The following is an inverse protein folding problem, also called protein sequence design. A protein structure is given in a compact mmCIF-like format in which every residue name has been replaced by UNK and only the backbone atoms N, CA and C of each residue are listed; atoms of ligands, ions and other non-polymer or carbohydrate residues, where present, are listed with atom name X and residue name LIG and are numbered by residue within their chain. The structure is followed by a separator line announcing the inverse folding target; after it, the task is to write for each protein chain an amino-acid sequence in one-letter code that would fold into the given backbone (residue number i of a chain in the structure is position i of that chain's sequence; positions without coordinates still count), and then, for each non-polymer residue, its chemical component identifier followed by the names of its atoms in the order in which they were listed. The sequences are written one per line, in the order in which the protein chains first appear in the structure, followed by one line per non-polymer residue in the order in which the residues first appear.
data_IF_741449410294
#
_entry.id   IF_741449410294
#
_cell.length_a   1.000
_cell.length_b   1.000
_cell.length_c   1.000
_cell.angle_alpha   90.00
_cell.angle_beta   90.00
_cell.angle_gamma   90.00
#
_symmetry.space_group_name_H-M   'P 1'
#
loop_
_entity.id
_entity.type
_entity.pdbx_description
1 polymer ?
#
# COMPACT_ATOMS: atom_id res chain seq x y z
N UNK A 1 -33.62 27.32 -39.18
CA UNK A 1 -34.05 27.49 -40.51
C UNK A 1 -32.69 28.41 -40.54
N UNK A 2 -31.64 28.13 -41.65
CA UNK A 2 -30.53 29.28 -42.26
C UNK A 2 -29.92 29.66 -41.30
N UNK A 3 -28.07 29.03 -41.03
CA UNK A 3 -27.32 28.14 -42.25
C UNK A 3 -26.09 29.27 -42.84
N UNK A 4 -24.99 29.20 -42.63
CA UNK A 4 -23.46 29.07 -43.09
C UNK A 4 -22.99 30.75 -43.81
N UNK A 5 -21.55 30.53 -43.55
CA UNK A 5 -20.70 31.18 -44.50
C UNK A 5 -19.90 32.10 -43.82
N UNK A 6 -18.47 32.01 -43.14
CA UNK A 6 -17.02 30.99 -43.94
C UNK A 6 -16.02 31.12 -42.34
N UNK A 7 -15.28 30.39 -42.76
CA UNK A 7 -13.99 30.17 -42.72
C UNK A 7 -13.18 28.65 -42.78
N UNK A 8 -12.89 28.15 -43.57
CA UNK A 8 -11.79 26.96 -43.24
C UNK A 8 -11.45 26.44 -44.91
N UNK A 9 -10.04 26.33 -45.21
CA UNK A 9 -9.49 25.82 -46.45
C UNK A 9 -8.21 26.35 -46.07
N UNK A 10 -6.97 26.00 -46.21
CA UNK A 10 -6.64 24.61 -47.27
C UNK A 10 -4.95 24.35 -46.26
N UNK A 11 -4.63 22.88 -46.57
CA UNK A 11 -4.68 21.86 -46.89
C UNK A 11 -3.82 20.70 -46.82
N UNK A 12 -3.46 19.51 -46.76
CA UNK A 12 -2.62 18.55 -46.50
C UNK A 12 -2.53 18.04 -47.86
N UNK A 13 -1.12 17.19 -47.64
CA UNK A 13 -0.50 16.28 -48.68
C UNK A 13 1.06 16.42 -48.57
N UNK A 14 1.56 15.23 -48.30
CA UNK A 14 1.45 13.93 -48.87
C UNK A 14 2.41 13.66 -49.51
N UNK A 15 4.20 12.93 -48.51
CA UNK A 15 4.74 11.58 -49.55
C UNK A 15 5.93 11.74 -48.50
N UNK A 16 6.28 10.37 -48.09
CA UNK A 16 6.92 9.10 -48.08
C UNK A 16 8.83 9.53 -48.06
N UNK A 17 9.39 8.89 -47.39
CA UNK A 17 10.25 7.80 -46.78
C UNK A 17 11.32 8.47 -47.48
N UNK A 18 12.82 8.41 -46.72
CA UNK A 18 14.07 8.18 -47.04
C UNK A 18 15.07 7.47 -45.44
N UNK A 19 15.43 6.32 -46.02
CA UNK A 19 16.12 5.56 -44.85
C UNK A 19 18.16 5.99 -45.34
N UNK A 20 18.49 5.69 -43.88
CA UNK A 20 19.49 5.03 -43.41
C UNK A 20 21.20 5.98 -43.10
N UNK A 21 21.77 5.54 -42.30
CA UNK A 21 23.41 6.54 -41.54
C UNK A 21 24.47 6.59 -41.95
N UNK A 22 25.15 6.89 -40.84
CA UNK A 22 26.90 6.99 -41.16
C UNK A 22 26.99 6.73 -39.67
N UNK A 23 27.89 5.38 -39.70
CA UNK A 23 29.12 5.10 -39.28
C UNK A 23 29.93 5.27 -39.62
N UNK A 24 31.24 5.94 -39.48
CA UNK A 24 32.55 5.44 -38.79
C UNK A 24 33.66 6.15 -38.58
N UNK A 25 34.72 6.08 -37.84
CA UNK A 25 36.18 6.22 -37.97
C UNK A 25 36.56 7.25 -37.17
N UNK A 26 37.68 7.55 -36.76
CA UNK A 26 38.53 6.74 -35.69
C UNK A 26 39.97 6.92 -35.21
N UNK A 27 40.44 6.62 -34.44
CA UNK A 27 42.41 7.05 -34.00
C UNK A 27 42.32 8.19 -32.73
N UNK A 28 42.76 8.19 -31.69
CA UNK A 28 44.40 8.34 -31.58
C UNK A 28 44.11 7.28 -29.86
N UNK A 29 45.65 6.99 -30.02
CA UNK A 29 46.08 6.36 -28.46
C UNK A 29 47.15 6.92 -28.21
N UNK A 30 47.37 6.85 -26.62
CA UNK A 30 48.49 6.35 -26.04
C UNK A 30 48.71 6.06 -24.32
N UNK A 31 48.42 5.44 -24.27
CA UNK A 31 49.21 4.24 -23.02
C UNK A 31 49.59 5.08 -21.28
N UNK A 32 49.41 3.42 -20.80
CA UNK A 32 50.28 3.93 -19.58
C UNK A 32 50.47 3.78 -18.20
N UNK A 33 50.03 3.17 -17.18
CA UNK A 33 50.31 2.74 -16.17
C UNK A 33 49.85 1.04 -15.79
N UNK A 34 50.31 0.55 -14.59
CA UNK A 34 50.17 -0.76 -14.40
C UNK A 34 49.72 -0.54 -12.76
N UNK A 35 49.21 -1.74 -11.80
CA UNK A 35 49.65 -2.16 -11.04
C UNK A 35 48.49 -3.63 -10.78
N UNK A 36 49.36 -5.01 -10.69
CA UNK A 36 49.02 -5.72 -10.59
C UNK A 36 49.24 -6.19 -9.10
N UNK A 37 47.64 -6.91 -8.09
CA UNK A 37 48.06 -7.20 -7.00
C UNK A 37 47.98 -8.66 -7.36
N UNK A 38 48.82 -9.73 -6.69
CA UNK A 38 49.37 -10.78 -6.52
C UNK A 38 48.43 -11.42 -5.46
N UNK A 39 47.54 -12.90 -5.88
CA UNK A 39 46.79 -13.82 -5.29
C UNK A 39 48.12 -14.58 -4.61
N UNK A 40 48.08 -14.80 -3.60
CA UNK A 40 49.12 -16.24 -2.93
C UNK A 40 48.30 -17.02 -2.76
N UNK A 41 49.59 -18.56 -3.16
CA UNK A 41 48.89 -20.11 -3.13
C UNK A 41 49.91 -20.72 -2.25
N UNK A 42 49.43 -21.02 -0.89
CA UNK A 42 50.46 -21.86 -0.34
C UNK A 42 49.16 -22.90 0.18
N UNK A 43 49.51 -24.28 -0.11
CA UNK A 43 49.25 -25.80 -0.11
C UNK A 43 50.34 -26.22 0.98
N UNK A 44 49.87 -26.62 1.85
CA UNK A 44 50.93 -27.56 2.73
C UNK A 44 50.27 -28.80 3.66
N UNK A 45 50.69 -30.17 3.37
CA UNK A 45 49.79 -31.65 3.95
C UNK A 45 50.00 -32.08 5.33
N UNK A 46 48.71 -32.43 5.54
CA UNK A 46 48.55 -34.02 6.40
C UNK A 46 49.79 -34.41 7.13
N UNK A 47 49.20 -34.96 8.29
CA UNK A 47 49.54 -36.11 9.05
C UNK A 47 48.48 -36.49 9.63
N UNK A 48 48.36 -38.11 9.68
CA UNK A 48 47.54 -39.06 9.33
C UNK A 48 47.08 -39.71 11.21
N UNK A 49 45.93 -40.19 11.35
CA UNK A 49 45.50 -41.17 11.97
C UNK A 49 45.80 -41.93 13.31
N UNK A 50 44.78 -42.83 14.00
CA UNK A 50 43.86 -43.41 13.45
C UNK A 50 42.32 -43.64 14.20
N UNK A 51 41.24 -44.15 13.97
CA UNK A 51 40.76 -44.97 14.42
C UNK A 51 39.14 -45.55 13.92
N UNK A 52 38.78 -46.80 12.99
CA UNK A 52 37.58 -47.35 13.12
C UNK A 52 37.37 -48.32 14.11
N UNK A 53 35.75 -48.71 14.32
CA UNK A 53 34.80 -48.47 13.75
C UNK A 53 33.70 -48.70 14.87
N UNK A 54 32.55 -48.32 14.82
CA UNK A 54 31.49 -49.07 15.35
C UNK A 54 29.92 -48.11 15.51
N UNK A 55 29.18 -48.77 14.91
CA UNK A 55 27.55 -48.54 14.94
C UNK A 55 26.67 -47.28 15.07
N UNK A 56 25.56 -47.37 14.91
CA UNK A 56 24.17 -46.13 14.62
C UNK A 56 23.77 -45.60 15.93
N UNK A 57 23.57 -44.76 16.26
CA UNK A 57 23.04 -43.81 17.01
C UNK A 57 21.85 -42.66 16.97
N UNK A 58 20.50 -43.74 17.05
CA UNK A 58 19.32 -42.86 17.27
C UNK A 58 19.43 -41.12 16.69
N UNK A 59 17.98 -41.37 16.12
CA UNK A 59 17.56 -40.03 15.48
C UNK A 59 17.21 -38.89 16.44
N UNK A 60 17.42 -38.16 16.52
CA UNK A 60 16.60 -36.71 17.27
C UNK A 60 16.24 -36.17 16.45
N UNK A 61 14.57 -36.64 15.76
CA UNK A 61 13.81 -35.32 15.47
C UNK A 61 13.68 -34.09 16.12
N UNK A 62 14.51 -32.94 16.08
CA UNK A 62 14.25 -31.58 16.63
C UNK A 62 12.78 -31.19 16.05
N UNK A 63 12.01 -31.70 16.75
CA UNK A 63 10.68 -30.54 16.50
C UNK A 63 11.09 -29.36 16.72
N UNK A 64 11.12 -28.81 15.62
CA UNK A 64 11.12 -27.21 15.53
C UNK A 64 9.91 -26.99 15.35
N UNK A 65 9.01 -26.48 16.27
CA UNK A 65 7.65 -25.93 16.06
C UNK A 65 7.61 -25.06 15.13
N UNK A 66 7.64 -25.67 13.73
CA UNK A 66 7.67 -24.33 12.42
C UNK A 66 5.91 -23.57 12.51
N UNK A 67 6.17 -22.71 13.45
CA UNK A 67 5.01 -21.73 13.08
C UNK A 67 5.27 -21.26 11.98
N UNK A 68 4.94 -21.47 11.18
CA UNK A 68 4.81 -21.02 9.75
C UNK A 68 4.48 -19.83 9.34
N UNK A 69 5.57 -19.02 9.41
CA UNK A 69 5.35 -17.45 9.48
C UNK A 69 4.05 -16.50 8.19
N UNK A 70 3.42 -16.99 8.05
CA UNK A 70 2.72 -17.03 6.37
C UNK A 70 0.96 -17.53 7.46
N UNK A 71 0.74 -18.04 8.12
CA UNK A 71 -0.14 -18.82 8.29
C UNK A 71 -1.13 -17.91 9.01
N UNK A 72 -1.17 -16.82 8.92
CA UNK A 72 -1.85 -15.80 9.61
C UNK A 72 -3.22 -15.10 9.97
N UNK A 73 -4.06 -15.09 10.46
CA UNK A 73 -5.38 -14.83 10.48
C UNK A 73 -5.31 -13.38 10.32
N UNK A 74 -5.89 -13.07 9.18
CA UNK A 74 -6.28 -12.00 8.79
C UNK A 74 -6.34 -10.72 9.85
N UNK A 75 -6.03 -9.70 10.18
CA UNK A 75 -6.24 -9.16 11.79
C UNK A 75 -7.17 -8.29 10.92
N UNK A 76 -8.20 -7.17 11.97
CA UNK A 76 -9.21 -6.47 11.77
C UNK A 76 -9.21 -5.64 13.12
N UNK A 77 -9.90 -4.02 12.88
CA UNK A 77 -9.58 -3.20 13.57
C UNK A 77 -10.77 -3.54 14.79
N UNK A 78 -10.53 -2.67 15.56
CA UNK A 78 -11.70 -2.82 16.93
C UNK A 78 -12.85 -3.28 16.44
N UNK A 79 -13.54 -4.17 16.59
CA UNK A 79 -15.00 -4.18 16.36
C UNK A 79 -15.47 -3.05 17.72
N UNK A 80 -15.64 -2.92 18.51
CA UNK A 80 -15.88 -1.58 19.00
C UNK A 80 -16.28 -0.18 18.37
N UNK A 81 -17.30 0.20 18.34
CA UNK A 81 -17.43 1.45 17.41
C UNK A 81 -17.30 2.87 18.44
N UNK A 82 -16.44 3.85 17.39
CA UNK A 82 -16.30 4.77 18.43
C UNK A 82 -17.09 5.56 18.79
N UNK A 83 -17.77 6.45 19.97
CA UNK A 83 -18.43 7.16 20.34
C UNK A 83 -18.67 7.84 19.80
N UNK A 84 -19.78 8.86 19.41
CA UNK A 84 -19.95 10.42 19.17
C UNK A 84 -19.08 11.46 20.33
N UNK A 85 -18.47 12.43 19.55
CA UNK A 85 -17.39 12.94 20.36
C UNK A 85 -18.58 14.83 20.93
N UNK A 86 -18.03 14.96 22.13
CA UNK A 86 -19.38 16.15 22.63
C UNK A 86 -18.85 16.90 21.48
N UNK A 87 -18.53 17.74 20.29
CA UNK A 87 -18.09 18.40 19.49
C UNK A 87 -19.34 17.76 18.12
N UNK A 88 -19.96 16.36 18.31
CA UNK A 88 -21.14 15.80 17.61
C UNK A 88 -20.65 14.94 16.31
N UNK A 89 -18.81 15.33 16.23
CA UNK A 89 -18.65 14.07 15.05
C UNK A 89 -18.09 12.62 16.19
N UNK A 90 -18.12 11.76 14.71
CA UNK A 90 -17.67 10.44 15.31
C UNK A 90 -15.92 10.41 14.46
N UNK A 91 -14.67 9.95 15.78
CA UNK A 91 -13.76 9.90 15.57
C UNK A 91 -13.70 9.07 14.36
N UNK A 92 -12.11 9.12 13.39
CA UNK A 92 -12.12 8.05 12.28
C UNK A 92 -11.24 6.77 12.69
N UNK A 93 -11.60 6.29 12.09
CA UNK A 93 -10.55 4.94 12.60
C UNK A 93 -9.24 4.71 11.54
N UNK A 94 -8.51 4.37 11.60
CA UNK A 94 -7.19 4.70 10.57
C UNK A 94 -6.24 3.31 10.82
N UNK A 95 -7.10 1.93 9.99
CA UNK A 95 -6.51 0.85 9.67
C UNK A 95 -4.92 1.07 10.07
N UNK A 96 -4.30 -0.11 10.99
CA UNK A 96 -2.89 0.00 11.36
C UNK A 96 -2.09 1.00 11.49
N UNK A 97 -2.78 2.21 11.58
CA UNK A 97 -2.54 4.03 12.08
C UNK A 97 -2.80 4.10 13.60
N UNK A 98 -2.96 5.44 13.84
CA UNK A 98 -3.34 6.38 14.95
C UNK A 98 -3.76 7.68 14.80
N UNK A 99 -4.55 8.53 15.62
CA UNK A 99 -4.85 9.65 15.73
C UNK A 99 -3.26 10.39 16.48
N UNK A 100 -2.68 11.60 16.05
CA UNK A 100 -1.85 12.25 16.35
C UNK A 100 -2.74 12.97 18.11
N UNK A 101 -2.16 12.83 19.33
CA UNK A 101 -2.75 13.84 20.12
C UNK A 101 -2.41 14.80 19.99
N UNK A 102 -3.70 16.18 20.89
CA UNK A 102 -2.61 17.32 21.00
C UNK A 102 -3.24 17.51 22.42
N UNK A 103 -3.02 18.81 22.44
CA UNK A 103 -3.19 19.56 23.55
C UNK A 103 -3.45 20.83 23.88
N UNK A 104 -4.51 20.85 24.53
CA UNK A 104 -5.79 22.58 24.68
C UNK A 104 -4.74 23.27 25.07
N UNK A 105 -4.49 24.31 24.79
CA UNK A 105 -3.78 25.78 25.01
C UNK A 105 -4.58 27.19 24.53
N UNK A 106 -5.07 27.51 25.63
CA UNK A 106 -6.07 28.95 25.00
C UNK A 106 -6.73 28.82 23.71
N UNK A 107 -7.96 27.88 23.95
CA UNK A 107 -8.12 27.56 22.64
C UNK A 107 -7.86 27.18 21.35
N UNK A 108 -6.40 26.53 21.33
CA UNK A 108 -5.90 26.43 20.11
C UNK A 108 -5.50 24.77 20.52
N UNK A 109 -5.96 24.15 19.23
CA UNK A 109 -5.36 22.64 19.42
C UNK A 109 -3.42 22.48 19.01
N UNK A 110 -2.69 21.81 19.59
CA UNK A 110 -1.69 22.32 19.98
C UNK A 110 -0.91 21.00 19.58
N UNK A 111 -0.41 21.07 18.45
CA UNK A 111 0.28 19.42 18.05
C UNK A 111 1.65 19.43 17.84
N UNK A 112 2.08 18.70 18.04
CA UNK A 112 3.75 18.13 17.88
C UNK A 112 3.83 17.03 16.55
N UNK A 113 4.64 17.27 15.22
CA UNK A 113 5.15 16.77 14.38
C UNK A 113 6.64 16.32 14.30
N UNK A 114 7.05 15.27 14.35
CA UNK A 114 8.39 14.99 14.32
C UNK A 114 8.89 13.92 12.74
N UNK A 115 9.55 14.18 12.04
CA UNK A 115 9.87 13.79 11.17
C UNK A 115 11.09 13.18 10.88
N UNK A 116 11.23 11.62 11.28
CA UNK A 116 12.54 11.34 11.71
C UNK A 116 12.78 9.64 10.52
N UNK A 117 13.75 9.44 11.01
CA UNK A 117 14.18 7.99 10.14
C UNK A 117 13.52 6.85 11.59
N UNK A 118 12.74 5.67 10.88
CA UNK A 118 11.83 4.80 11.25
C UNK A 118 12.11 3.46 10.87
N UNK A 119 11.73 2.35 11.24
CA UNK A 119 11.62 1.08 11.32
C UNK A 119 10.49 0.48 10.51
N UNK A 120 10.00 0.12 9.91
CA UNK A 120 8.64 0.22 9.24
C UNK A 120 8.54 -1.44 8.31
N UNK A 121 7.65 -2.47 9.26
CA UNK A 121 7.01 -3.46 8.57
C UNK A 121 6.16 -3.64 7.73
N UNK A 122 5.99 -3.96 6.61
CA UNK A 122 4.75 -3.88 5.63
C UNK A 122 4.12 -4.97 5.60
N UNK A 123 4.00 -5.87 6.12
CA UNK A 123 3.58 -7.19 6.84
C UNK A 123 5.14 -8.20 7.15
N UNK A 124 4.39 -8.91 8.08
CA UNK A 124 5.41 -9.98 8.35
C UNK A 124 6.88 -10.72 7.85
N UNK A 125 7.71 -10.18 7.63
CA UNK A 125 9.24 -10.87 6.80
C UNK A 125 9.81 -9.40 5.93
N UNK A 126 8.95 -8.44 5.94
CA UNK A 126 9.33 -7.55 4.92
C UNK A 126 9.28 -6.28 5.68
N UNK A 127 10.74 -5.70 5.95
CA UNK A 127 11.17 -4.21 6.81
C UNK A 127 11.85 -3.34 6.11
N UNK A 128 11.84 -2.23 6.16
CA UNK A 128 12.72 -0.93 5.58
C UNK A 128 13.15 0.11 6.86
N UNK A 129 13.94 0.75 6.69
CA UNK A 129 14.24 1.76 7.23
C UNK A 129 13.66 2.89 6.57
N UNK A 130 12.56 3.68 6.85
CA UNK A 130 12.12 4.14 6.37
C UNK A 130 12.18 6.15 6.44
N UNK A 131 11.62 6.95 6.43
CA UNK A 131 11.35 8.46 7.04
C UNK A 131 9.90 8.23 7.20
N UNK A 132 9.03 8.78 7.85
CA UNK A 132 8.10 9.17 8.83
C UNK A 132 7.88 9.94 9.85
N UNK A 133 6.46 10.27 10.01
CA UNK A 133 6.04 10.94 11.24
C UNK A 133 5.99 10.26 12.62
N UNK A 134 6.19 10.74 13.71
CA UNK A 134 6.02 10.74 15.26
C UNK A 134 6.32 8.93 15.35
N UNK A 135 7.58 8.03 14.38
CA UNK A 135 7.42 6.77 14.55
C UNK A 135 6.55 5.90 13.16
N UNK A 136 5.75 6.51 12.41
CA UNK A 136 5.30 5.54 11.46
C UNK A 136 5.04 6.31 10.24
N UNK A 137 4.92 5.03 8.94
CA UNK A 137 4.61 5.68 8.01
C UNK A 137 3.05 4.85 7.59
N UNK A 138 2.06 5.64 7.56
CA UNK A 138 1.92 6.87 7.32
C UNK A 138 1.87 7.42 8.57
N UNK A 139 2.46 8.78 8.95
CA UNK A 139 2.57 9.27 9.82
C UNK A 139 1.11 9.43 10.43
N UNK A 140 0.86 9.78 11.79
CA UNK A 140 -0.38 9.59 12.65
C UNK A 140 -1.63 10.52 12.19
N UNK A 141 -2.68 10.17 11.87
CA UNK A 141 -3.82 11.04 11.33
C UNK A 141 -4.04 12.26 12.20
N UNK A 142 -3.96 13.62 11.94
CA UNK A 142 -4.84 14.89 12.43
C UNK A 142 -6.28 15.20 12.22
N UNK A 143 -6.86 14.93 13.72
CA UNK A 143 -8.11 14.98 13.06
C UNK A 143 -8.42 16.40 13.87
N UNK A 144 -9.35 17.57 13.57
CA UNK A 144 -9.89 18.53 14.03
C UNK A 144 -11.40 18.82 13.59
N UNK A 145 -11.96 19.37 13.93
CA UNK A 145 -13.44 20.38 13.93
C UNK A 145 -13.22 21.43 12.86
N UNK A 146 -13.68 21.68 12.02
CA UNK A 146 -14.06 22.83 11.05
C UNK A 146 -14.59 23.96 12.12
N UNK A 147 -13.38 24.87 11.86
CA UNK A 147 -13.26 26.74 12.56
C UNK A 147 -12.63 26.48 13.73
N UNK A 148 -11.78 25.18 14.30
CA UNK A 148 -10.45 25.08 15.06
C UNK A 148 -9.37 25.96 14.90
N UNK A 149 -8.95 26.41 15.90
CA UNK A 149 -7.27 27.16 15.66
C UNK A 149 -6.19 25.95 16.30
N UNK A 150 -5.44 25.52 14.97
CA UNK A 150 -4.33 24.46 15.45
C UNK A 150 -2.95 25.04 14.98
N UNK A 151 -2.31 24.93 16.27
CA UNK A 151 -1.10 25.08 16.06
C UNK A 151 -0.02 23.78 16.17
N UNK A 152 0.79 23.42 14.98
CA UNK A 152 1.75 22.23 14.42
C UNK A 152 2.99 22.85 14.54
N UNK A 153 3.96 22.25 16.12
CA UNK A 153 5.01 22.14 16.07
C UNK A 153 5.67 20.59 14.68
N UNK A 154 6.83 21.25 14.12
CA UNK A 154 7.63 20.09 13.37
C UNK A 154 8.77 20.06 13.88
N UNK A 155 9.11 19.12 14.77
CA UNK A 155 10.93 18.88 14.64
C UNK A 155 11.44 18.16 13.56
N UNK A 156 12.56 18.44 13.38
CA UNK A 156 13.09 17.81 11.88
C UNK A 156 14.57 17.20 12.48
N UNK A 157 13.95 15.34 12.44
CA UNK A 157 14.99 14.57 12.97
C UNK A 157 15.99 14.27 12.24
N UNK A 158 15.39 14.19 10.87
CA UNK A 158 15.90 13.87 9.25
C UNK A 158 17.50 14.41 9.26
N UNK A 159 18.34 13.44 8.34
CA UNK A 159 19.42 14.26 7.88
C UNK A 159 19.61 15.31 6.99
N UNK A 160 18.51 15.43 6.81
CA UNK A 160 17.98 16.82 5.77
C UNK A 160 17.43 17.70 5.87
N UNK A 161 17.47 18.68 5.22
CA UNK A 161 15.76 19.38 5.55
C UNK A 161 14.73 19.25 4.54
N UNK A 162 13.65 19.88 5.57
CA UNK A 162 12.38 19.72 5.19
C UNK A 162 11.52 20.58 5.19
N UNK A 163 9.73 20.18 5.13
CA UNK A 163 9.13 21.08 5.07
C UNK A 163 7.36 20.41 5.12
N UNK A 164 6.39 21.20 5.92
CA UNK A 164 5.17 20.13 5.60
C UNK A 164 4.15 20.91 5.06
N UNK A 165 3.64 20.32 3.67
CA UNK A 165 2.16 21.10 2.86
C UNK A 165 1.55 20.09 3.97
N UNK A 166 0.24 21.15 3.54
CA UNK A 166 -1.40 20.98 3.98
C UNK A 166 -2.23 20.37 2.83
N UNK A 167 -2.08 19.61 2.09
CA UNK A 167 -2.52 19.18 1.14
C UNK A 167 -4.27 20.04 1.17
N UNK A 168 -4.41 20.39 0.38
CA UNK A 168 -5.86 20.93 0.09
C UNK A 168 -6.51 21.89 1.27
N UNK A 169 -5.78 22.08 1.92
CA UNK A 169 -6.34 22.78 3.41
C UNK A 169 -6.47 24.62 3.12
N UNK A 170 -7.21 25.24 3.01
CA UNK A 170 -7.30 26.77 2.86
C UNK A 170 -6.71 27.21 3.96
N UNK A 171 -5.50 27.82 3.71
CA UNK A 171 -4.89 28.67 5.14
C UNK A 171 -4.35 29.96 3.96
N UNK A 172 -3.51 30.75 4.92
CA UNK A 172 -2.70 31.69 4.96
C UNK A 172 -1.61 31.33 4.18
N UNK A 173 -1.14 31.81 3.16
CA UNK A 173 -0.04 31.92 2.12
C UNK A 173 0.80 31.67 2.79
N UNK A 174 1.98 31.86 3.64
CA UNK A 174 2.97 31.80 4.50
C UNK A 174 2.86 30.84 5.37
N UNK A 175 1.72 30.29 5.69
CA UNK A 175 1.91 28.52 6.30
C UNK A 175 1.47 27.43 5.54
N UNK A 176 1.30 27.61 3.93
CA UNK A 176 1.64 26.86 3.25
C UNK A 176 2.94 25.37 2.66
N UNK A 177 3.83 25.30 3.48
CA UNK A 177 4.83 24.52 3.79
C UNK A 177 5.87 24.41 2.22
N UNK A 178 5.77 25.30 1.47
CA UNK A 178 6.54 25.01 0.02
C UNK A 178 7.92 25.89 0.19
N UNK A 179 8.84 25.10 0.44
CA UNK A 179 10.54 25.42 0.74
C UNK A 179 10.56 26.09 -0.48
N UNK A 180 11.16 27.43 -0.16
CA UNK A 180 12.06 28.30 -0.84
C UNK A 180 10.95 29.37 -1.70
N UNK A 181 9.43 28.86 -1.91
CA UNK A 181 8.33 29.91 -2.63
C UNK A 181 7.64 30.41 -0.66
N UNK A 182 6.83 29.58 -0.47
CA UNK A 182 6.07 29.94 0.77
C UNK A 182 6.97 29.99 2.01
N UNK A 183 7.86 29.56 2.44
CA UNK A 183 8.73 29.36 3.55
C UNK A 183 10.20 28.90 3.46
N UNK A 184 11.46 28.92 4.41
CA UNK A 184 12.80 28.52 4.57
C UNK A 184 12.36 26.90 4.92
N UNK A 185 13.28 26.39 4.30
CA UNK A 185 13.25 24.65 4.95
C UNK A 185 13.61 24.67 6.04
N UNK A 186 13.17 23.72 6.59
CA UNK A 186 13.23 23.40 8.20
C UNK A 186 14.69 22.37 8.27
N UNK A 187 16.05 23.10 8.89
CA UNK A 187 16.98 22.64 8.95
C UNK A 187 17.07 21.12 9.99
N UNK A 188 18.18 20.33 9.77
CA UNK A 188 18.15 19.19 10.94
C UNK A 188 18.27 19.92 11.95
N UNK A 189 17.38 19.28 13.06
CA UNK A 189 17.67 20.09 14.45
C UNK A 189 16.26 21.09 14.88
N UNK A 190 15.93 21.63 13.62
CA UNK A 190 15.06 22.46 13.91
C UNK A 190 13.70 22.47 13.84
N UNK A 191 12.99 23.59 15.09
CA UNK A 191 11.41 23.35 15.13
C UNK A 191 10.46 24.31 14.31
N UNK A 192 9.62 23.94 13.40
CA UNK A 192 8.89 25.63 12.91
C UNK A 192 7.90 25.22 13.32
N UNK A 193 6.73 26.21 13.31
CA UNK A 193 5.68 26.39 13.44
C UNK A 193 4.93 26.72 12.16
N UNK A 194 3.78 25.85 12.38
CA UNK A 194 2.40 26.07 11.33
C UNK A 194 1.18 26.82 12.40
N UNK A 195 0.67 28.07 12.44
CA UNK A 195 -0.71 28.54 12.79
C UNK A 195 -1.58 28.60 11.88
N UNK A 196 -2.89 28.46 12.13
CA UNK A 196 -3.86 28.76 11.13
C UNK A 196 -5.18 28.39 11.67
N UNK A 197 -6.37 29.09 11.02
CA UNK A 197 -7.78 28.11 11.68
C UNK A 197 -8.28 27.54 9.83
N UNK A 198 -9.28 26.54 10.61
CA UNK A 198 -9.73 25.83 9.90
C UNK A 198 -10.88 26.15 9.41
N UNK A 199 -11.34 26.46 8.15
CA UNK A 199 -12.22 27.17 6.97
C UNK A 199 -13.14 25.94 6.62
N UNK A 200 -13.05 24.95 6.38
CA UNK A 200 -13.49 23.82 5.37
C UNK A 200 -13.42 22.98 6.26
N UNK A 201 -13.88 21.61 5.85
CA UNK A 201 -14.24 20.50 6.47
C UNK A 201 -14.17 19.34 5.03
N UNK A 202 -13.38 18.00 5.90
CA UNK A 202 -12.90 17.01 4.36
C UNK A 202 -11.60 15.94 4.76
N UNK A 203 -11.55 15.01 3.78
CA UNK A 203 -10.77 14.48 3.81
C UNK A 203 -9.32 15.52 3.18
N UNK A 204 -8.02 15.29 4.07
CA UNK A 204 -6.69 15.95 3.39
C UNK A 204 -5.56 15.26 3.81
N UNK A 205 -4.30 15.59 3.59
CA UNK A 205 -3.70 14.39 4.02
C UNK A 205 -2.54 15.87 4.05
N UNK A 206 -1.08 15.18 4.46
CA UNK A 206 0.10 15.98 4.42
C UNK A 206 1.50 15.73 3.98
N UNK A 207 2.27 16.28 3.84
CA UNK A 207 3.58 15.99 3.44
C UNK A 207 4.14 16.56 2.82
N UNK A 208 5.76 16.04 2.73
CA UNK A 208 6.36 17.11 2.40
C UNK A 208 6.60 18.03 1.43
N UNK A 209 6.79 19.34 0.71
CA UNK A 209 7.42 20.05 0.21
C UNK A 209 9.06 20.58 -0.08
N UNK A 210 9.88 19.73 0.45
CA UNK A 210 10.63 20.07 0.82
C UNK A 210 11.94 18.49 0.32
N UNK A 211 12.65 18.18 -0.82
CA UNK A 211 13.30 17.36 -1.61
C UNK A 211 11.83 15.87 -1.45
N UNK A 212 10.52 16.86 -2.17
CA UNK A 212 9.56 16.01 -2.36
C UNK A 212 9.16 14.56 -3.06
N UNK A 213 10.72 14.23 -3.66
CA UNK A 213 10.61 12.84 -4.79
C UNK A 213 11.20 12.01 -3.60
N UNK A 214 12.16 12.82 -2.86
CA UNK A 214 12.92 11.84 -1.96
C UNK A 214 11.90 11.09 -0.54
N UNK A 215 11.39 12.13 -0.12
CA UNK A 215 10.84 11.99 1.41
C UNK A 215 9.33 11.43 1.02
N UNK A 216 8.55 11.71 0.18
CA UNK A 216 7.68 10.94 -0.15
C UNK A 216 8.05 9.61 -0.74
N UNK A 217 8.89 8.99 -1.24
CA UNK A 217 9.37 7.76 -1.44
C UNK A 217 9.95 6.81 -0.55
N UNK A 218 10.62 7.76 1.38
CA UNK A 218 10.75 7.41 1.46
C UNK A 218 9.38 6.96 2.55
N UNK A 219 8.25 7.35 2.71
CA UNK A 219 7.30 7.42 3.60
C UNK A 219 6.77 8.04 4.15
N UNK A 220 7.05 9.65 4.11
CA UNK A 220 6.75 10.85 4.60
C UNK A 220 5.14 11.73 4.01
N UNK A 221 4.75 10.49 4.42
CA UNK A 221 2.81 11.67 4.65
C UNK A 221 2.10 11.15 5.60
N UNK A 222 0.66 11.36 5.38
CA UNK A 222 -0.05 11.33 6.86
C UNK A 222 -1.29 11.98 6.32
N UNK A 223 -2.35 11.88 6.66
CA UNK A 223 -3.97 12.20 6.79
C UNK A 223 -4.28 13.36 7.60
N UNK A 224 -4.88 13.98 7.01
CA UNK A 224 -5.47 15.66 7.93
C UNK A 224 -7.23 15.65 7.70
N UNK A 225 -7.88 14.38 8.23
CA UNK A 225 -9.44 14.64 8.59
C UNK A 225 -9.81 15.91 9.21
N UNK A 226 -10.85 16.88 8.19
CA UNK A 226 -11.49 17.99 9.23
C UNK A 226 -12.70 17.89 9.10
N UNK A 227 -13.65 17.22 10.90
CA UNK A 227 -15.17 17.22 10.47
C UNK A 227 -16.07 18.36 10.54
N UNK A 228 -16.86 18.01 10.62
CA UNK A 228 -17.72 19.60 9.67
C UNK A 228 -18.14 20.24 11.40
N UNK A 229 -18.32 21.15 11.18
CA UNK A 229 -19.15 21.87 12.63
C UNK A 229 -20.45 21.32 13.13
N UNK A 230 -20.94 21.38 11.79
CA UNK A 230 -22.46 20.57 11.82
C UNK A 230 -22.46 19.24 11.55
N UNK A 231 -22.87 17.99 12.23
CA UNK A 231 -22.77 16.58 11.69
C UNK A 231 -23.36 16.51 10.80
N UNK A 232 -22.70 15.73 9.56
CA UNK A 232 -23.52 15.06 8.29
C UNK A 232 -24.71 14.51 8.35
N UNK A 233 -25.44 14.92 7.71
CA UNK A 233 -26.74 13.77 7.33
C UNK A 233 -26.59 13.10 5.65
N UNK A 234 -26.74 11.70 6.15
CA UNK A 234 -27.22 11.13 7.15
C UNK A 234 -26.12 10.67 7.52
N UNK A 235 -26.07 10.39 9.44
CA UNK A 235 -25.21 10.16 10.47
C UNK A 235 -24.52 8.72 9.90
N UNK A 236 -22.93 8.82 9.89
CA UNK A 236 -21.62 7.91 9.20
C UNK A 236 -21.95 7.11 11.03
N UNK A 237 -21.92 5.90 11.32
CA UNK A 237 -21.56 4.72 11.97
C UNK A 237 -20.63 4.52 12.13
N UNK A 238 -19.61 4.39 11.42
CA UNK A 238 -18.37 3.84 10.94
C UNK A 238 -17.33 4.85 10.03
N UNK A 239 -16.62 5.74 10.41
CA UNK A 239 -15.41 6.17 9.54
C UNK A 239 -14.10 5.82 9.63
N UNK A 240 -13.87 5.32 8.41
CA UNK A 240 -12.43 4.91 8.24
C UNK A 240 -11.85 5.72 7.60
N UNK A 241 -10.43 5.23 7.62
CA UNK A 241 -9.77 6.50 6.56
C UNK A 241 -8.43 5.67 6.25
N UNK A 242 -8.15 5.39 4.85
CA UNK A 242 -7.07 5.03 4.19
C UNK A 242 -5.70 6.04 3.48
N UNK A 243 -4.64 5.59 3.43
CA UNK A 243 -3.83 6.13 2.42
C UNK A 243 -3.19 5.57 1.71
N UNK A 244 -3.14 5.50 0.17
CA UNK A 244 -2.63 5.07 -0.49
C UNK A 244 -1.03 5.42 -0.88
N UNK A 245 -0.33 4.99 -1.30
CA UNK A 245 0.98 4.41 -1.84
C UNK A 245 2.00 3.94 -1.91
N UNK A 246 2.97 3.53 -2.96
CA UNK A 246 3.71 2.61 -3.72
C UNK A 246 4.86 2.45 -3.29
N UNK A 247 5.43 2.06 -3.09
CA UNK A 247 7.20 1.67 -3.31
C UNK A 247 8.14 0.85 -4.27
N UNK A 248 9.08 1.09 -4.28
CA UNK A 248 10.12 0.41 -4.71
C UNK A 248 11.41 -0.05 -3.90
N UNK A 249 10.70 -1.29 -3.36
CA UNK A 249 11.95 -2.00 -2.55
C UNK A 249 12.32 -3.32 -3.02
N UNK A 250 13.71 -3.15 -3.55
CA UNK A 250 13.78 -4.37 -4.68
C UNK A 250 14.23 -5.63 -3.67
N UNK A 251 14.36 -6.98 -3.80
CA UNK A 251 14.42 -7.80 -3.52
C UNK A 251 15.47 -8.00 -2.23
N UNK A 252 15.46 -8.12 -0.73
CA UNK A 252 16.68 -8.30 -0.22
C UNK A 252 17.70 -7.38 0.20
N UNK A 253 16.92 -5.64 -0.15
CA UNK A 253 16.95 -4.47 0.40
C UNK A 253 16.32 -3.86 1.67
N UNK A 254 16.43 -3.47 1.99
CA UNK A 254 16.10 -2.90 3.55
C UNK A 254 15.71 -1.20 3.30
N UNK A 255 15.99 -0.32 2.26
CA UNK A 255 15.28 0.91 2.14
C UNK A 255 15.10 1.46 1.11
N UNK A 256 13.60 1.82 0.84
CA UNK A 256 13.17 1.99 -0.48
C UNK A 256 14.43 2.63 -1.30
N UNK A 257 14.09 2.64 -2.65
CA UNK A 257 15.26 2.88 -4.18
C UNK A 257 14.12 4.63 -4.51
N UNK A 258 14.28 5.77 -4.08
CA UNK A 258 13.80 6.71 -4.21
C UNK A 258 14.09 7.47 -5.76
N UNK A 259 14.49 6.67 -6.61
CA UNK A 259 15.38 7.21 -7.79
C UNK A 259 13.99 6.24 -8.92
N UNK A 260 13.79 4.95 -8.45
CA UNK A 260 12.88 4.58 -9.69
C UNK A 260 10.81 5.47 -9.24
N UNK A 261 10.49 5.92 -10.88
CA UNK A 261 9.92 6.43 -10.85
C UNK A 261 8.73 5.71 -11.49
N UNK A 262 8.54 4.78 -11.91
CA UNK A 262 7.31 4.24 -12.65
C UNK A 262 6.96 2.35 -12.15
N UNK A 263 8.33 2.11 -12.48
CA UNK A 263 8.79 0.59 -11.99
C UNK A 263 8.25 0.22 -10.54
N UNK A 264 7.53 0.42 -9.58
CA UNK A 264 7.58 0.03 -8.43
C UNK A 264 6.86 -1.36 -7.85
N UNK A 265 7.06 -1.92 -7.01
CA UNK A 265 7.15 -3.30 -6.51
C UNK A 265 6.43 -3.42 -5.52
N UNK A 266 5.66 -2.90 -4.69
CA UNK A 266 5.12 -2.71 -3.31
C UNK A 266 3.84 -1.44 -3.45
N UNK A 267 2.71 -2.15 -2.99
CA UNK A 267 1.27 -0.95 -3.31
C UNK A 267 0.87 -1.35 -1.94
N UNK A 268 0.57 -0.11 -1.59
CA UNK A 268 0.23 -0.25 0.09
C UNK A 268 -1.20 0.66 0.59
N UNK A 269 -2.25 -0.26 1.66
CA UNK A 269 -3.09 0.64 2.44
C UNK A 269 -2.33 1.26 3.52
N UNK A 270 -2.32 2.53 4.17
CA UNK A 270 -2.05 3.33 5.21
C UNK A 270 -0.48 1.98 5.38
N UNK A 271 0.52 2.09 4.23
CA UNK A 271 2.03 1.63 4.63
C UNK A 271 1.81 0.21 4.56
N UNK A 272 1.01 -0.52 4.89
CA UNK A 272 0.80 -2.32 4.82
C UNK A 272 0.63 -2.94 4.02
N UNK A 273 0.39 -4.17 3.54
CA UNK A 273 0.39 -4.99 2.40
C UNK A 273 -0.72 -5.90 2.61
N UNK A 274 -1.37 -7.13 2.08
CA UNK A 274 -1.86 -8.16 2.65
C UNK A 274 -0.84 -8.92 2.67
N UNK A 275 -0.95 -9.97 3.97
CA UNK A 275 -2.37 -9.95 4.91
C UNK A 275 -2.62 -8.80 6.01
N UNK A 276 -1.06 -8.36 6.38
CA UNK A 276 -1.50 -7.23 7.20
C UNK A 276 -1.98 -6.13 7.29
N UNK A 277 -2.78 -5.28 6.54
CA UNK A 277 -3.67 -4.58 6.38
C UNK A 277 -4.55 -5.04 7.62
N UNK A 278 -5.23 -4.48 7.96
CA UNK A 278 -6.25 -5.01 9.22
C UNK A 278 -7.59 -4.23 7.89
N UNK A 279 -8.68 -5.65 8.56
CA UNK A 279 -9.61 -5.68 8.19
C UNK A 279 -10.92 -4.28 8.79
N UNK A 280 -11.55 -3.75 7.98
CA UNK A 280 -12.66 -2.76 8.33
C UNK A 280 -13.73 -4.00 8.72
N UNK A 281 -14.04 -3.37 9.88
CA UNK A 281 -15.39 -4.40 10.38
C UNK A 281 -16.84 -2.94 10.73
N UNK A 282 -17.86 -3.76 10.50
CA UNK A 282 -19.38 -3.13 10.32
C UNK A 282 -20.61 -4.16 10.87
N UNK A 283 -21.52 -3.59 11.77
CA UNK A 283 -22.75 -4.66 11.74
C UNK A 283 -23.11 -4.09 10.73
N UNK A 284 -24.42 -5.32 10.05
CA UNK A 284 -25.38 -5.16 9.37
C UNK A 284 -26.54 -3.88 9.74
N UNK A 285 -26.54 -3.33 8.28
CA UNK A 285 -27.24 -1.74 8.35
C UNK A 285 -26.62 -0.84 9.32
N UNK A 286 -25.55 -0.85 9.44
CA UNK A 286 -24.27 0.28 10.04
C UNK A 286 -24.42 1.05 8.62
N UNK A 287 -24.12 2.13 8.85
CA UNK A 287 -23.89 3.45 7.56
C UNK A 287 -22.22 3.24 7.22
N UNK A 288 -21.20 3.40 6.77
CA UNK A 288 -19.91 2.93 6.96
C UNK A 288 -19.75 4.18 6.12
N UNK A 289 -18.78 4.69 6.30
CA UNK A 289 -17.84 5.68 5.19
C UNK A 289 -16.14 5.31 5.46
N UNK A 290 -15.99 5.38 4.12
CA UNK A 290 -13.96 4.74 3.71
C UNK A 290 -13.84 5.84 3.59
N UNK A 291 -12.93 6.41 3.85
CA UNK A 291 -12.09 8.01 3.20
C UNK A 291 -10.86 7.38 3.14
N UNK A 292 -10.71 7.60 1.40
CA UNK A 292 -9.29 7.56 0.79
C UNK A 292 -8.30 8.38 -0.24
N UNK A 293 -7.30 8.73 0.65
CA UNK A 293 -6.22 9.39 0.14
C UNK A 293 -5.20 8.92 -0.66
N UNK A 294 -4.65 9.45 -1.82
CA UNK A 294 -3.62 8.88 -2.74
C UNK A 294 -2.49 10.33 -2.82
N UNK A 295 -1.21 9.81 -1.88
CA UNK A 295 0.08 10.13 -2.13
C UNK A 295 1.13 9.35 -2.94
N UNK A 296 0.50 8.01 -3.34
CA UNK A 296 1.17 7.80 -4.60
C UNK A 296 1.45 8.03 -6.13
N UNK A 297 2.66 7.64 -6.34
CA UNK A 297 2.54 7.93 -8.04
C UNK A 297 1.42 7.55 -9.28
N UNK A 298 0.32 6.83 -8.80
CA UNK A 298 -0.37 5.86 -9.55
C UNK A 298 -1.47 6.13 -9.11
N UNK A 299 -2.41 6.17 -10.07
CA UNK A 299 -4.10 6.12 -10.22
C UNK A 299 -4.38 4.85 -9.36
N UNK A 300 -5.25 4.60 -8.75
CA UNK A 300 -5.93 3.72 -7.99
C UNK A 300 -7.81 3.46 -7.94
N UNK A 301 -8.06 2.33 -9.02
CA UNK A 301 -9.29 2.00 -9.09
C UNK A 301 -9.53 1.16 -7.90
N UNK A 302 -10.26 1.73 -6.37
CA UNK A 302 -10.65 1.15 -5.79
C UNK A 302 -11.88 0.51 -5.92
N UNK A 303 -11.93 -0.95 -5.51
CA UNK A 303 -13.43 -1.70 -5.58
C UNK A 303 -13.89 -2.23 -4.23
N UNK A 304 -14.79 -2.39 -3.86
CA UNK A 304 -15.58 -3.12 -3.09
C UNK A 304 -16.69 -4.06 -3.71
N UNK A 305 -16.89 -4.87 -2.89
CA UNK A 305 -17.76 -5.82 -2.82
C UNK A 305 -18.69 -6.05 -1.83
N UNK A 306 -19.70 -6.99 -2.54
CA UNK A 306 -20.84 -7.13 -1.88
C UNK A 306 -22.15 -5.96 -1.79
N UNK A 307 -21.60 -4.86 -2.12
CA UNK A 307 -22.57 -3.45 -1.61
C UNK A 307 -22.13 -2.63 -3.61
N UNK A 308 -23.49 -1.78 -3.75
CA UNK A 308 -23.16 -0.29 -4.44
C UNK A 308 -23.03 0.57 -3.28
N UNK A 309 -21.67 1.34 -3.15
CA UNK A 309 -21.54 2.46 -2.98
C UNK A 309 -22.01 3.98 -3.45
N UNK A 310 -21.95 5.28 -2.40
CA UNK A 310 -21.92 6.10 -2.97
C UNK A 310 -20.94 6.62 -2.92
N UNK A 311 -20.49 7.79 -3.80
CA UNK A 311 -19.30 8.78 -3.73
C UNK A 311 -19.90 9.75 -3.19
N UNK A 312 -19.42 9.96 -2.22
CA UNK A 312 -20.14 11.57 -1.39
C UNK A 312 -19.06 13.06 -1.21
N UNK A 313 -18.04 12.73 -1.60
CA UNK A 313 -17.23 14.06 -1.30
C UNK A 313 -15.40 13.36 -2.28
N UNK A 314 -15.09 14.68 -2.09
CA UNK A 314 -13.49 14.68 -2.11
C UNK A 314 -12.30 15.81 -1.50
N UNK A 315 -10.97 15.58 -1.91
CA UNK A 315 -10.46 16.69 -1.09
C UNK A 315 -11.05 17.94 -1.45
N UNK A 316 -11.98 18.60 -1.80
CA UNK A 316 -12.89 19.52 -1.70
C UNK A 316 -14.16 19.55 -0.62
N UNK A 317 -13.85 18.53 0.31
CA UNK A 317 -14.83 17.90 1.15
C UNK A 317 -16.06 17.33 0.51
N UNK A 318 -17.22 17.09 1.60
CA UNK A 318 -18.52 16.95 1.01
C UNK A 318 -19.41 16.83 0.10
N UNK A 319 -19.79 16.49 -0.90
CA UNK A 319 -20.66 17.07 -1.98
C UNK A 319 -21.95 17.61 -1.54
N UNK A 320 -22.72 17.96 -2.42
CA UNK A 320 -24.29 18.26 -1.82
C UNK A 320 -24.79 16.64 -2.69
N UNK A 321 -25.90 16.10 -1.57
CA UNK A 321 -26.41 14.68 -1.58
C UNK A 321 -27.37 14.74 -3.33
N UNK A 322 -27.30 15.60 -4.30
CA UNK A 322 -28.11 15.33 -5.23
C UNK A 322 -26.67 14.89 -6.35
N UNK A 323 -25.31 15.07 -6.11
CA UNK A 323 -24.15 14.81 -6.66
C UNK A 323 -23.62 13.56 -6.07
N UNK A 324 -23.84 13.26 -5.70
CA UNK A 324 -23.65 11.37 -5.28
C UNK A 324 -23.91 10.84 -6.25
N UNK A 325 -23.02 9.67 -6.69
CA UNK A 325 -23.28 8.64 -7.60
C UNK A 325 -23.07 7.58 -6.97
N UNK A 326 -23.47 6.16 -7.51
CA UNK A 326 -23.37 5.07 -6.85
C UNK A 326 -22.83 4.48 -8.14
N UNK A 327 -21.91 3.97 -6.65
CA UNK A 327 -20.35 3.08 -8.07
C UNK A 327 -20.18 1.80 -7.01
N UNK A 328 -19.54 0.92 -7.88
CA UNK A 328 -19.12 -0.21 -7.11
C UNK A 328 -17.36 0.01 -7.38
N UNK A 329 -16.56 0.58 -7.79
CA UNK A 329 -15.11 1.21 -7.71
C UNK A 329 -15.13 2.62 -8.29
N UNK A 330 -14.88 2.79 -7.34
CA UNK A 330 -13.92 4.39 -7.83
C UNK A 330 -12.26 5.03 -8.01
N UNK A 331 -12.19 5.57 -8.67
CA UNK A 331 -10.80 5.72 -9.33
C UNK A 331 -10.42 6.97 -8.19
N UNK A 332 -9.26 6.98 -7.35
CA UNK A 332 -8.25 7.81 -6.23
C UNK A 332 -7.47 8.06 -6.92
N UNK A 333 -7.27 9.48 -7.80
CA UNK A 333 -6.25 9.89 -8.21
C UNK A 333 -5.19 10.06 -7.55
N UNK A 334 -4.00 10.18 -8.16
CA UNK A 334 -2.42 10.99 -7.60
C UNK A 334 -3.20 12.76 -7.19
N UNK A 335 -3.08 12.58 -5.61
CA UNK A 335 -3.24 13.85 -5.37
C UNK A 335 -4.97 14.18 -4.32
N UNK A 336 -5.89 13.22 -5.08
CA UNK A 336 -6.97 13.29 -4.67
C UNK A 336 -7.11 12.80 -3.77
N UNK A 337 -8.30 12.80 -2.65
CA UNK A 337 -9.07 11.87 -2.35
C UNK A 337 -10.59 12.04 -2.44
N UNK A 338 -10.83 10.78 -1.94
CA UNK A 338 -12.49 10.16 -2.10
C UNK A 338 -12.83 9.53 -1.04
N UNK A 339 -14.28 10.03 -0.93
CA UNK A 339 -14.87 9.47 0.20
C UNK A 339 -16.30 8.65 -0.29
N UNK A 340 -16.10 7.50 0.36
CA UNK A 340 -17.27 6.29 -0.53
C UNK A 340 -17.98 5.97 1.04
N UNK A 341 -19.56 6.05 0.92
CA UNK A 341 -20.41 5.31 1.90
C UNK A 341 -21.73 4.47 1.34
N UNK A 342 -21.39 3.25 2.45
CA UNK A 342 -22.58 1.85 2.22
C UNK A 342 -23.09 1.93 2.95
N UNK A 343 -24.42 1.55 2.99
CA UNK A 343 -24.76 0.27 4.11
C UNK A 343 -24.38 -0.71 4.30
N UNK A 344 -24.20 -1.08 5.68
CA UNK A 344 -23.61 -2.78 5.68
C UNK A 344 -24.01 -3.74 5.65
N UNK A 345 -23.84 -5.17 4.49
CA UNK A 345 -24.07 -6.11 4.49
C UNK A 345 -23.81 -7.26 5.18
N UNK A 346 -24.43 -8.20 5.62
CA UNK A 346 -23.61 -9.27 6.04
C UNK A 346 -22.83 -9.93 5.25
N UNK A 347 -20.70 -10.39 5.41
CA UNK A 347 -20.11 -11.23 4.76
C UNK A 347 -18.92 -10.77 5.29
N UNK A 348 -17.63 -11.67 4.61
CA UNK A 348 -16.38 -11.08 4.41
C UNK A 348 -16.13 -10.46 3.02
N UNK A 349 -16.52 -9.17 3.18
CA UNK A 349 -16.28 -8.18 1.32
C UNK A 349 -15.05 -7.98 0.87
N UNK A 350 -14.18 -8.56 -0.07
CA UNK A 350 -12.90 -7.92 -0.71
C UNK A 350 -13.33 -6.60 -1.03
N UNK A 351 -12.19 -5.60 -0.60
CA UNK A 351 -11.80 -4.50 -0.59
C UNK A 351 -10.46 -4.17 -1.06
N UNK A 352 -10.24 -3.48 -2.30
CA UNK A 352 -8.85 -3.79 -3.06
C UNK A 352 -8.90 -2.77 -4.06
N UNK A 353 -7.43 -2.63 -4.70
CA UNK A 353 -7.14 -1.47 -5.83
C UNK A 353 -7.78 -2.87 -6.98
N UNK A 354 -8.28 -2.21 -8.02
CA UNK A 354 -8.80 -2.90 -9.28
C UNK A 354 -7.48 -2.86 -10.26
N UNK A 355 -6.51 -2.99 -10.11
CA UNK A 355 -5.44 -3.41 -10.77
C UNK A 355 -4.89 -4.67 -10.42
N UNK A 356 -4.95 -5.16 -11.04
CA UNK A 356 -4.15 -6.40 -10.53
C UNK A 356 -2.83 -7.08 -10.42
N UNK A 357 -1.82 -6.16 -10.47
CA UNK A 357 -0.94 -6.12 -10.20
C UNK A 357 -0.71 -5.30 -8.85
N UNK A 358 -1.62 -4.58 -8.59
CA UNK A 358 -1.02 -3.86 -7.29
C UNK A 358 -1.92 -4.50 -5.89
N UNK A 359 -2.50 -5.98 -6.48
CA UNK A 359 -2.89 -6.84 -5.59
C UNK A 359 -2.29 -7.54 -5.35
N UNK A 360 -1.05 -7.45 -5.83
CA UNK A 360 0.30 -8.74 -5.30
C UNK A 360 1.39 -7.85 -4.73
N UNK A 361 2.15 -8.69 -3.99
CA UNK A 361 3.36 -8.34 -3.59
C UNK A 361 4.34 -8.15 -4.23
N UNK A 362 5.32 -8.75 -3.73
CA UNK A 362 7.31 -8.49 -4.93
C UNK A 362 6.84 -9.24 -6.31
N UNK A 363 6.60 -8.27 -7.18
CA UNK A 363 6.44 -8.60 -8.90
C UNK A 363 7.79 -8.58 -8.94
N UNK A 364 8.46 -9.62 -10.05
CA UNK A 364 9.58 -9.54 -10.33
C UNK A 364 10.14 -9.31 -12.37
N UNK A 365 10.49 -8.45 -12.54
CA UNK A 365 10.19 -8.11 -13.91
C UNK A 365 11.38 -9.47 -14.48
N UNK A 366 11.27 -9.45 -16.16
CA UNK A 366 12.14 -10.42 -16.81
C UNK A 366 12.41 -12.12 -16.76
N UNK A 367 11.41 -12.41 -15.11
CA UNK A 367 11.19 -13.86 -15.43
C UNK A 367 10.35 -14.41 -16.95
N UNK A 368 11.24 -15.72 -17.12
CA UNK A 368 10.68 -16.29 -18.30
C UNK A 368 8.94 -16.77 -18.25
N UNK A 369 8.24 -16.57 -19.05
CA UNK A 369 7.06 -17.33 -18.95
C UNK A 369 6.78 -18.71 -19.28
N UNK A 370 6.66 -19.24 -17.95
CA UNK A 370 6.42 -20.70 -17.70
C UNK A 370 4.90 -21.45 -17.65
N UNK A 371 4.17 -20.32 -18.35
CA UNK A 371 3.36 -20.97 -18.48
C UNK A 371 2.72 -21.92 -20.15
N UNK A 372 2.42 -23.30 -19.91
CA UNK A 372 2.11 -24.39 -20.82
C UNK A 372 3.09 -24.59 -21.17
N UNK A 373 4.51 -24.16 -20.36
CA UNK A 373 5.99 -25.22 -19.85
C UNK A 373 5.52 -26.48 -19.08
N UNK A 374 5.90 -27.43 -19.68
CA UNK A 374 6.49 -29.31 -19.35
C UNK A 374 7.40 -28.31 -18.23
N UNK A 375 7.20 -29.17 -16.92
CA UNK A 375 7.98 -29.28 -15.87
C UNK A 375 8.40 -30.23 -15.36
N UNK A 376 9.12 -31.15 -15.86
CA UNK A 376 9.02 -32.48 -15.33
C UNK A 376 9.89 -32.80 -14.03
N UNK A 377 9.12 -32.20 -12.90
CA UNK A 377 10.19 -31.57 -11.41
C UNK A 377 10.84 -33.05 -11.19
N UNK A 378 10.74 -34.20 -11.32
CA UNK A 378 12.15 -35.06 -10.83
C UNK A 378 13.11 -35.26 -11.63
N UNK A 379 12.90 -34.85 -13.05
CA UNK A 379 13.93 -35.06 -13.47
C UNK A 379 14.80 -33.45 -13.57
N UNK A 380 14.40 -32.52 -13.46
CA UNK A 380 14.48 -31.07 -13.22
C UNK A 380 15.73 -31.34 -11.81
N UNK A 381 14.97 -31.52 -11.03
CA UNK A 381 15.19 -31.34 -9.72
C UNK A 381 16.53 -32.83 -9.17
N UNK A 382 17.07 -33.45 -10.15
CA UNK A 382 18.46 -34.07 -10.41
C UNK A 382 19.45 -32.99 -10.44
N UNK A 383 19.16 -32.02 -11.35
CA UNK A 383 20.23 -31.01 -11.81
C UNK A 383 20.14 -30.03 -11.02
N UNK A 384 19.14 -29.58 -10.50
CA UNK A 384 18.48 -28.13 -9.95
C UNK A 384 18.49 -28.51 -8.48
N UNK A 385 18.71 -28.87 -7.58
CA UNK A 385 18.66 -29.50 -6.09
C UNK A 385 17.44 -28.35 -5.79
N UNK A 386 16.48 -28.64 -5.24
CA UNK A 386 15.60 -27.53 -4.51
C UNK A 386 14.55 -26.85 -6.05
N UNK A 387 14.52 -27.48 -7.15
CA UNK A 387 13.67 -27.10 -8.13
C UNK A 387 12.29 -27.85 -7.86
N UNK A 388 11.02 -26.33 -7.86
CA UNK A 388 9.77 -26.73 -7.97
C UNK A 388 8.78 -26.08 -8.91
N UNK A 389 8.11 -26.83 -9.50
CA UNK A 389 7.22 -26.53 -11.20
C UNK A 389 6.47 -25.36 -10.72
N UNK A 390 6.78 -24.30 -11.36
CA UNK A 390 5.55 -23.16 -11.12
C UNK A 390 5.52 -22.54 -12.31
N UNK A 391 4.45 -22.32 -12.22
CA UNK A 391 3.44 -21.33 -13.30
C UNK A 391 3.45 -22.26 -14.67
N UNK A 392 3.08 -23.53 -14.80
CA UNK A 392 2.75 -24.49 -15.81
C UNK A 392 1.17 -24.20 -15.94
N UNK A 393 0.54 -24.29 -14.82
CA UNK A 393 -1.06 -24.06 -14.75
C UNK A 393 -1.46 -22.83 -14.70
N UNK A 394 -0.74 -22.06 -13.98
CA UNK A 394 -1.00 -20.68 -13.73
C UNK A 394 -0.09 -20.65 -12.21
N UNK A 395 -0.40 -19.61 -11.53
CA UNK A 395 0.18 -19.16 -10.27
C UNK A 395 -0.49 -19.81 -9.08
N UNK A 396 -2.04 -19.76 -8.83
CA UNK A 396 -2.31 -20.47 -7.93
C UNK A 396 -1.88 -21.02 -7.11
N UNK A 397 -0.94 -21.83 -7.09
CA UNK A 397 -0.18 -22.70 -6.28
C UNK A 397 1.31 -22.07 -5.47
N UNK A 398 1.55 -20.65 -6.14
CA UNK A 398 2.43 -20.09 -5.36
C UNK A 398 2.57 -20.25 -4.07
N UNK A 399 1.30 -20.11 -2.98
CA UNK A 399 1.30 -19.72 -1.72
C UNK A 399 1.27 -20.98 -0.97
N UNK A 400 1.07 -22.01 -1.68
CA UNK A 400 1.36 -23.56 -1.25
C UNK A 400 2.80 -23.68 -0.65
N UNK A 401 3.58 -23.26 -2.32
CA UNK A 401 4.96 -23.70 -2.47
C UNK A 401 5.65 -22.52 -1.10
N UNK A 402 5.46 -21.41 -0.76
CA UNK A 402 6.25 -20.61 0.16
C UNK A 402 5.50 -21.17 0.93
N UNK A 403 4.62 -21.59 1.54
CA UNK A 403 3.88 -22.14 3.21
C UNK A 403 4.55 -23.50 3.77
N UNK A 404 4.81 -24.61 2.36
CA UNK A 404 5.84 -25.07 2.85
C UNK A 404 7.22 -25.03 2.74
N UNK A 405 7.70 -23.76 3.18
CA UNK A 405 9.08 -23.36 3.59
C UNK A 405 10.26 -23.81 2.32
N UNK A 406 9.98 -24.05 0.96
CA UNK A 406 10.68 -24.66 0.16
C UNK A 406 11.11 -23.64 -0.44
N UNK A 407 10.23 -22.50 -0.90
CA UNK A 407 10.93 -21.07 -1.68
C UNK A 407 10.58 -20.10 -0.90
N UNK A 408 11.41 -19.68 0.20
CA UNK A 408 11.28 -18.47 0.75
C UNK A 408 11.54 -17.24 0.14
N UNK A 409 12.24 -17.07 -0.88
CA UNK A 409 12.43 -16.12 -1.81
C UNK A 409 13.96 -15.76 -1.11
N UNK A 410 14.09 -14.26 -1.70
CA UNK A 410 15.11 -13.27 -0.90
C UNK A 410 14.68 -13.20 0.57
N UNK A 411 15.78 -12.63 1.29
CA UNK A 411 15.57 -12.18 2.64
C UNK A 411 14.83 -10.50 2.08
N UNK A 412 14.10 -10.86 3.31
CA UNK A 412 13.68 -9.37 3.21
C UNK A 412 12.20 -9.38 2.18
N UNK A 413 12.17 -10.09 1.50
CA UNK A 413 10.62 -10.37 0.36
C UNK A 413 9.85 -10.93 0.40
N UNK A 414 8.49 -9.99 0.66
CA UNK A 414 7.43 -11.22 0.43
C UNK A 414 6.84 -11.78 -0.71
N UNK A 415 6.26 -13.25 -0.75
CA UNK A 415 5.86 -13.50 -1.56
C UNK A 415 4.88 -12.82 -2.03
N UNK A 416 4.53 -13.54 -3.40
CA UNK A 416 3.45 -12.36 -4.48
C UNK A 416 2.33 -12.34 -3.39
N UNK A 417 2.11 -13.76 -3.23
CA UNK A 417 0.64 -13.97 -2.43
C UNK A 417 0.92 -14.62 -1.65
N UNK A 418 -0.74 -14.73 -0.21
CA UNK A 418 -0.85 -14.49 0.53
C UNK A 418 -1.99 -14.69 1.44
N UNK A 419 -2.54 -14.75 2.74
CA UNK A 419 -3.33 -14.86 3.08
C UNK A 419 -4.62 -15.89 3.06
N UNK A 420 -5.24 -16.31 4.67
CA UNK A 420 -5.97 -17.51 3.76
C UNK A 420 -7.66 -16.87 4.47
N UNK A 421 -8.44 -17.59 3.76
CA UNK A 421 -9.82 -17.59 4.01
C UNK A 421 -10.39 -18.83 4.30
N UNK A 422 -11.80 -18.83 4.11
CA UNK A 422 -12.56 -20.21 4.26
C UNK A 422 -12.60 -21.01 3.69
N UNK A 423 -11.99 -21.14 2.48
CA UNK A 423 -12.04 -22.22 1.46
C UNK A 423 -10.49 -22.18 1.09
N UNK A 424 -9.58 -21.75 1.78
CA UNK A 424 -8.04 -21.80 1.22
C UNK A 424 -7.46 -20.58 1.18
N UNK A 425 -6.45 -20.61 0.01
CA UNK A 425 -6.06 -19.24 0.06
C UNK A 425 -6.55 -18.25 -0.65
N UNK A 426 -6.15 -17.33 -0.53
CA UNK A 426 -6.89 -16.04 -1.08
C UNK A 426 -6.51 -15.46 -2.52
N UNK A 427 -5.24 -15.81 -2.45
CA UNK A 427 -4.32 -15.88 -3.79
C UNK A 427 -3.78 -14.32 -4.38
N UNK A 428 -3.94 -13.64 -2.90
CA UNK A 428 -3.67 -11.88 -3.28
C UNK A 428 -2.39 -11.59 -2.74
N UNK A 429 -2.23 -10.40 -2.67
CA UNK A 429 -1.24 -9.33 -2.08
C UNK A 429 -1.74 -8.00 -1.92
N UNK A 430 -0.22 -7.12 -2.07
CA UNK A 430 -0.12 -5.54 -2.20
C UNK A 430 -1.79 -4.89 -1.20
N UNK A 431 -2.72 -3.98 -2.02
CA UNK A 431 -3.66 -3.32 -1.94
C UNK A 431 -5.03 -4.48 -1.64
N UNK A 432 -5.17 -5.08 -0.72
CA UNK A 432 -6.42 -5.99 -0.63
C UNK A 432 -6.32 -5.97 1.06
N UNK A 433 -8.10 -5.60 1.35
CA UNK A 433 -7.97 -5.93 2.44
C UNK A 433 -9.85 -6.54 2.65
N UNK A 434 -10.21 -6.69 3.74
CA UNK A 434 -11.46 -7.34 3.77
C UNK A 434 -12.63 -6.10 4.60
N UNK A 435 -13.86 -5.92 4.27
CA UNK A 435 -14.86 -5.25 4.81
C UNK A 435 -15.90 -6.63 5.26
N UNK A 436 -15.43 -6.61 6.78
CA UNK A 436 -15.78 -7.90 7.34
C UNK A 436 -17.05 -7.49 8.40
N UNK A 437 -18.99 -7.87 7.80
CA UNK A 437 -19.71 -7.41 8.48
C UNK A 437 -20.66 -8.58 8.99
N UNK A 438 -21.02 -8.12 10.36
CA UNK A 438 -21.72 -9.36 11.20
C UNK A 438 -23.15 -8.66 11.50
N UNK A 439 -24.09 -9.85 11.73
CA UNK A 439 -25.39 -9.02 12.30
C UNK A 439 -25.58 -8.75 13.74
N UNK A 440 -24.48 -9.09 14.30
CA UNK A 440 -24.39 -8.95 15.62
C UNK A 440 -22.52 -8.93 15.61
N UNK A 441 -22.13 -7.30 16.21
CA UNK A 441 -21.10 -7.43 16.81
C UNK A 441 -20.25 -7.63 17.95
N UNK A 442 -19.99 -8.54 18.70
CA UNK A 442 -19.55 -8.53 20.43
C UNK A 442 -17.98 -9.24 20.52
N UNK A 443 -17.40 -8.99 19.65
CA UNK A 443 -16.07 -9.52 20.00
C UNK A 443 -14.87 -9.55 18.62
N UNK A 444 -13.78 -10.88 18.18
CA UNK A 444 -13.26 -11.18 16.82
C UNK A 444 -14.40 -11.65 16.14
N UNK A 445 -14.84 -11.17 14.98
CA UNK A 445 -15.83 -11.46 14.16
C UNK A 445 -15.70 -12.23 13.15
N UNK A 446 -14.26 -13.48 13.36
CA UNK A 446 -14.19 -14.28 13.29
C UNK A 446 -14.10 -14.75 11.14
N UNK A 447 -14.05 -15.78 10.72
CA UNK A 447 -14.84 -15.66 9.47
C UNK A 447 -16.03 -16.06 9.02
N UNK A 448 -16.65 -15.24 8.17
CA UNK A 448 -17.78 -15.29 7.88
C UNK A 448 -18.44 -16.64 7.36
N UNK A 449 -19.49 -17.03 8.03
CA UNK A 449 -20.36 -18.28 7.19
C UNK A 449 -21.53 -18.29 6.75
N UNK A 450 -21.35 -18.38 5.46
CA UNK A 450 -22.67 -18.07 4.53
C UNK A 450 -23.93 -18.92 4.80
N UNK A 451 -25.24 -18.23 4.72
CA UNK A 451 -26.47 -18.77 5.20
C UNK A 451 -26.78 -20.31 4.24
N UNK A 452 -27.18 -21.15 4.47
CA UNK A 452 -27.69 -22.46 3.55
C UNK A 452 -28.13 -22.19 2.12
N UNK A 453 -27.38 -22.41 1.53
CA UNK A 453 -28.47 -22.64 -0.26
C UNK A 453 -27.82 -21.50 -0.91
N UNK A 454 -26.93 -20.40 -0.43
CA UNK A 454 -26.31 -19.47 -1.00
C UNK A 454 -25.04 -19.58 -1.21
N UNK A 455 -24.46 -20.57 -1.39
CA UNK A 455 -23.30 -21.09 -2.08
C UNK A 455 -22.80 -21.43 -3.09
N UNK A 456 -22.29 -21.16 -3.87
CA UNK A 456 -21.50 -21.69 -5.36
C UNK A 456 -21.38 -23.06 -4.93
N UNK A 457 -21.64 -24.46 -5.69
CA UNK A 457 -21.63 -25.43 -5.76
C UNK A 457 -21.18 -26.79 -6.83
N UNK A 458 -20.13 -27.05 -6.54
CA UNK A 458 -20.30 -28.31 -8.06
C UNK A 458 -21.41 -28.45 -8.68
N UNK A 459 -21.39 -28.75 -9.74
CA UNK A 459 -22.49 -30.17 -10.40
C UNK A 459 -21.54 -31.09 -11.16
N UNK A 460 -22.01 -32.38 -10.98
CA UNK A 460 -21.38 -33.59 -11.76
C UNK A 460 -21.58 -33.43 -13.10
N UNK A 461 -23.09 -32.70 -13.46
CA UNK A 461 -23.45 -32.73 -14.71
C UNK A 461 -24.22 -31.51 -15.44
N UNK A 462 -23.70 -30.81 -16.54
CA UNK A 462 -24.84 -29.95 -17.15
C UNK A 462 -26.15 -30.29 -17.49
N UNK A 463 -26.78 -29.43 -16.91
CA UNK A 463 -28.35 -29.33 -17.38
C UNK A 463 -28.16 -29.74 -19.30
N UNK A 464 -29.43 -31.12 -19.57
CA UNK A 464 -29.34 -30.65 -21.45
C UNK A 464 -30.23 -29.22 -21.46
N UNK A 465 -29.20 -28.87 -22.77
CA UNK A 465 -29.89 -27.34 -23.42
C UNK A 465 -29.50 -26.50 -22.98
N UNK A 466 -28.64 -26.47 -22.37
CA UNK A 466 -27.48 -24.71 -21.94
C UNK A 466 -26.82 -24.49 -23.27
N UNK A 467 -27.12 -23.46 -23.74
CA UNK A 467 -26.70 -22.62 -24.78
C UNK A 467 -24.60 -23.08 -24.71
N UNK A 468 -23.89 -23.15 -25.70
CA UNK A 468 -21.97 -23.04 -25.66
C UNK A 468 -21.67 -21.91 -25.53
#
# INVERSE_FOLDING_TARGET
MINRRNLLISSAAGLVAASLPLRAQEHHAHDHHAMQDKVDHSTHHHQDQPASPHNPSQGHHHNIEGKSLFNQEIPHVSTQKPAITDQGYRPVITPNGRTLGYKMNAGIKEFHLIAQEIEHEFAPGTKIKAWGYNGSTPGPTIEVVEGDRVRIFVTNQLPEHTSIHWHGILLPWGMDGVSGLTQKPIQPGETFVYEFTLQQHGTHMYHPHADEMVQLAMGMMGLFIIHPKTPDEPVVDRDYALLLHNWAVHPGTYRPDPSVMSEFDLWTMNSKVFPAIESMVAQTGERVRIRTGNLSMWNHPIHLHGVQFEVTGSDGGRWPQHQWRKEVTEIVGVGQARDIEFTAVPGDWAFHCHMSHHTMNAMGHGIPNMLGVKQPEAQIAQLVPGYMAMGEQGMGGHQDHTDSGHMPGPENTLPMMMGKGRYGNIEMGGMFSLVRVRDLLDGDPGLYSPPEGTQAKPVNALPEGIPV
#
